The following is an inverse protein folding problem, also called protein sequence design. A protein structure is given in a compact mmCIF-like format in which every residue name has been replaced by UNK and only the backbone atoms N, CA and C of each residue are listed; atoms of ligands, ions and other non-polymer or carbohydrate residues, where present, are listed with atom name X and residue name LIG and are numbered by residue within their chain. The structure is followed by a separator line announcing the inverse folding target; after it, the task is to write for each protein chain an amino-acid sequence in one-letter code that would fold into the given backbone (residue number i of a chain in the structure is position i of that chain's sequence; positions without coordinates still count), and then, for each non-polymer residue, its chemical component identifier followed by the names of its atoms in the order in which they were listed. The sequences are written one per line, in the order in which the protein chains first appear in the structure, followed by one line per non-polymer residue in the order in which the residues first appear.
data_IF_236378147382
#
_entry.id   IF_236378147382
#
_cell.length_a   1.000
_cell.length_b   1.000
_cell.length_c   1.000
_cell.angle_alpha   90.00
_cell.angle_beta   90.00
_cell.angle_gamma   90.00
#
_symmetry.space_group_name_H-M   'P 1'
#
loop_
_entity.id
_entity.type
_entity.pdbx_description
1 polymer ?
#
# COMPACT_ATOMS: atom_id res chain seq x y z
N UNK A 1 10.50 -69.79 -6.00
CA UNK A 1 9.02 -69.23 -6.25
C UNK A 1 9.64 -67.82 -5.18
N UNK A 2 10.06 -66.31 -5.84
CA UNK A 2 9.67 -64.60 -4.95
C UNK A 2 9.82 -64.97 -3.92
N UNK A 3 11.19 -64.40 -3.23
CA UNK A 3 11.80 -63.62 -2.85
C UNK A 3 12.84 -62.48 -2.92
N UNK A 4 12.79 -62.48 -4.63
CA UNK A 4 14.06 -61.20 -4.62
C UNK A 4 13.07 -59.79 -5.00
N UNK A 5 12.16 -59.85 -4.84
CA UNK A 5 11.38 -58.83 -5.54
C UNK A 5 10.65 -57.29 -4.85
N UNK A 6 11.09 -57.42 -3.44
CA UNK A 6 10.47 -56.86 -2.52
C UNK A 6 11.63 -55.62 -1.68
N UNK A 7 12.49 -55.74 -2.29
CA UNK A 7 13.66 -54.50 -1.68
C UNK A 7 14.07 -53.47 -2.47
N UNK A 8 13.43 -54.18 -3.83
CA UNK A 8 14.08 -52.48 -4.48
C UNK A 8 13.21 -51.53 -4.95
N UNK A 9 11.82 -52.03 -4.27
CA UNK A 9 10.94 -50.48 -4.61
C UNK A 9 11.28 -49.39 -3.39
N UNK A 10 11.37 -49.60 -2.07
CA UNK A 10 11.44 -48.84 -1.10
C UNK A 10 11.90 -47.84 -1.01
N UNK A 11 13.43 -47.85 -1.44
CA UNK A 11 14.48 -46.88 -1.56
C UNK A 11 14.55 -45.65 -2.05
N UNK A 12 13.74 -46.26 -3.76
CA UNK A 12 13.31 -45.52 -4.73
C UNK A 12 11.94 -44.29 -4.55
N UNK A 13 10.96 -44.97 -3.88
CA UNK A 13 9.87 -44.14 -3.45
C UNK A 13 9.82 -43.37 -2.70
N UNK A 14 10.82 -43.52 -1.39
CA UNK A 14 11.31 -42.40 -0.76
C UNK A 14 12.21 -41.14 -0.82
N UNK A 15 13.13 -41.05 -2.11
CA UNK A 15 13.98 -41.00 -2.76
C UNK A 15 12.87 -39.47 -3.38
N UNK A 16 11.78 -40.37 -4.23
CA UNK A 16 10.94 -39.46 -4.87
C UNK A 16 10.13 -38.47 -4.32
N UNK A 17 9.65 -39.11 -2.93
CA UNK A 17 8.76 -38.64 -2.37
C UNK A 17 9.22 -37.20 -1.46
N UNK A 18 10.75 -37.42 -1.46
CA UNK A 18 11.23 -36.32 -0.51
C UNK A 18 11.45 -34.97 -1.46
N UNK A 19 11.62 -35.26 -2.70
CA UNK A 19 12.18 -34.33 -3.99
C UNK A 19 10.37 -33.30 -4.23
N UNK A 20 9.36 -34.33 -4.07
CA UNK A 20 8.28 -33.92 -4.82
C UNK A 20 7.62 -32.85 -3.66
N UNK A 21 8.31 -33.10 -1.86
CA UNK A 21 8.06 -32.24 -0.85
C UNK A 21 8.44 -30.95 -0.81
N UNK A 22 10.23 -30.87 -1.10
CA UNK A 22 10.51 -29.99 -1.39
C UNK A 22 10.48 -28.57 -2.51
N UNK A 23 9.66 -29.44 -3.70
CA UNK A 23 9.22 -28.06 -4.67
C UNK A 23 8.26 -27.90 -4.33
N UNK A 24 7.17 -28.67 -3.17
CA UNK A 24 5.59 -27.62 -2.83
C UNK A 24 6.19 -27.27 -1.97
N UNK A 25 7.24 -27.86 -0.96
CA UNK A 25 7.72 -26.35 0.53
C UNK A 25 8.45 -25.42 -0.48
N UNK A 26 9.03 -24.96 -1.43
CA UNK A 26 9.48 -23.81 -1.95
C UNK A 26 8.69 -23.09 -2.83
N UNK A 27 7.22 -23.87 -3.07
CA UNK A 27 6.74 -23.30 -4.21
C UNK A 27 5.37 -22.58 -3.04
N UNK A 28 5.11 -23.30 -2.19
CA UNK A 28 3.90 -23.33 -1.06
C UNK A 28 4.51 -21.57 -0.38
N UNK A 29 5.79 -21.97 -0.23
CA UNK A 29 6.61 -20.69 0.94
C UNK A 29 6.51 -19.62 -0.12
N UNK A 30 6.95 -19.66 -1.11
CA UNK A 30 7.35 -18.44 -1.74
C UNK A 30 5.33 -17.55 -2.50
N UNK A 31 4.58 -18.70 -2.56
CA UNK A 31 3.31 -17.93 -2.80
C UNK A 31 2.82 -17.64 -1.30
N UNK A 32 3.15 -18.40 0.02
CA UNK A 32 2.74 -17.51 1.20
C UNK A 32 3.51 -16.27 1.26
N UNK A 33 5.22 -16.26 0.94
CA UNK A 33 5.40 -15.29 1.44
C UNK A 33 5.11 -13.74 0.34
N UNK A 34 4.71 -13.80 -0.93
CA UNK A 34 4.07 -12.87 -1.55
C UNK A 34 2.65 -13.05 -1.19
N UNK A 35 1.60 -13.16 -0.68
CA UNK A 35 0.44 -13.12 0.14
C UNK A 35 0.69 -12.16 1.18
N UNK A 36 1.80 -12.53 2.37
CA UNK A 36 2.43 -11.89 3.71
C UNK A 36 2.95 -10.61 3.66
N UNK A 37 3.37 -9.92 2.32
CA UNK A 37 3.83 -8.25 2.28
C UNK A 37 2.35 -7.97 2.62
N UNK A 38 2.07 -8.21 3.34
CA UNK A 38 1.48 -6.45 3.82
C UNK A 38 2.03 -5.14 4.00
N UNK A 39 1.45 -4.79 3.05
CA UNK A 39 2.76 -3.52 2.34
C UNK A 39 2.41 -2.30 4.27
N UNK A 40 4.22 -2.17 4.25
CA UNK A 40 4.36 -1.40 5.54
C UNK A 40 3.33 0.03 5.08
N UNK A 41 2.81 0.88 5.91
CA UNK A 41 2.37 2.36 6.01
C UNK A 41 3.23 2.90 5.23
N UNK A 42 2.67 3.69 4.05
CA UNK A 42 3.61 4.69 3.41
C UNK A 42 4.18 6.21 4.44
N UNK A 43 3.66 6.15 5.10
CA UNK A 43 3.68 6.84 6.51
C UNK A 43 3.39 6.40 7.93
N UNK A 44 4.68 6.41 8.47
CA UNK A 44 4.35 5.25 9.74
C UNK A 44 3.93 6.47 11.18
N UNK A 45 4.22 7.74 10.48
CA UNK A 45 3.66 9.10 12.07
C UNK A 45 2.88 9.85 11.57
N UNK A 46 1.84 10.86 12.56
CA UNK A 46 1.13 11.37 12.03
C UNK A 46 1.71 12.72 11.65
N UNK A 47 3.14 13.22 12.11
CA UNK A 47 4.49 13.90 11.57
C UNK A 47 4.60 13.75 10.47
N UNK A 48 5.23 12.74 10.19
CA UNK A 48 5.36 12.13 8.82
C UNK A 48 4.29 12.60 7.77
N UNK A 49 3.35 12.26 7.94
CA UNK A 49 2.11 12.25 6.98
C UNK A 49 1.86 13.87 6.95
N UNK A 50 1.65 14.55 7.96
CA UNK A 50 1.25 16.08 7.69
C UNK A 50 2.57 16.46 6.89
N UNK A 51 3.58 16.45 7.31
CA UNK A 51 4.61 16.84 6.58
C UNK A 51 4.78 16.67 4.97
N UNK A 52 4.56 14.96 4.72
CA UNK A 52 4.34 14.53 3.19
C UNK A 52 3.12 14.76 2.29
N UNK A 53 1.97 15.14 2.96
CA UNK A 53 0.75 15.14 1.90
C UNK A 53 0.43 16.24 1.48
N UNK A 54 0.92 17.48 1.50
CA UNK A 54 0.59 18.59 1.44
C UNK A 54 1.44 18.57 -0.51
N UNK A 55 2.73 18.18 -0.37
CA UNK A 55 3.60 17.97 -1.76
C UNK A 55 3.53 17.08 -2.52
N UNK A 56 2.14 15.46 -2.15
CA UNK A 56 1.87 14.31 -2.89
C UNK A 56 0.42 14.62 -3.15
N UNK A 57 -0.28 15.49 -2.76
CA UNK A 57 -1.37 15.58 -3.46
C UNK A 57 -1.33 16.80 -4.32
N UNK A 58 0.29 17.60 -4.19
CA UNK A 58 -0.33 18.78 -4.99
C UNK A 58 0.46 18.31 -6.52
N UNK A 59 1.43 16.70 -6.49
CA UNK A 59 1.89 15.94 -7.26
C UNK A 59 1.19 15.61 -8.00
N UNK A 60 -0.23 14.65 -7.24
CA UNK A 60 -1.34 14.21 -8.03
C UNK A 60 -2.28 15.04 -8.86
N UNK A 61 -2.33 16.28 -8.24
CA UNK A 61 -3.44 17.40 -8.71
C UNK A 61 -2.79 17.78 -9.95
N UNK A 62 -1.77 17.98 -9.93
CA UNK A 62 -0.41 18.34 -11.72
C UNK A 62 -0.72 17.55 -12.31
N UNK A 63 -0.58 16.26 -12.14
CA UNK A 63 -0.84 15.42 -13.17
C UNK A 63 -2.38 15.12 -13.87
N UNK A 64 -3.22 15.51 -12.81
CA UNK A 64 -4.69 15.75 -13.09
C UNK A 64 -5.24 16.85 -13.94
N UNK A 65 -4.14 17.91 -13.96
CA UNK A 65 -4.33 18.75 -14.55
C UNK A 65 -4.88 20.45 -13.95
N UNK A 66 -4.44 20.12 -12.18
CA UNK A 66 -5.32 21.25 -11.38
C UNK A 66 -4.26 21.94 -11.34
N UNK A 67 -4.01 22.99 -11.32
CA UNK A 67 -2.78 23.69 -10.77
C UNK A 67 -2.91 24.79 -9.90
N UNK A 68 -2.87 24.29 -8.29
CA UNK A 68 -2.72 24.95 -7.22
C UNK A 68 -2.55 26.67 -7.01
N UNK A 69 -2.45 27.29 -6.44
CA UNK A 69 -2.13 28.67 -6.68
C UNK A 69 -1.24 29.01 -5.20
N UNK A 70 -0.57 27.93 -4.93
CA UNK A 70 0.25 27.82 -3.73
C UNK A 70 0.50 26.80 -2.82
N UNK A 71 1.03 26.46 -2.11
CA UNK A 71 1.37 25.55 -1.00
C UNK A 71 0.21 25.31 -0.16
N UNK A 72 -0.33 23.87 0.05
CA UNK A 72 -1.60 23.26 0.48
C UNK A 72 -1.02 23.26 2.06
N UNK A 73 -1.92 24.16 3.24
CA UNK A 73 -2.01 23.99 4.17
C UNK A 73 -2.28 22.44 4.95
N UNK A 74 -1.74 22.38 6.02
CA UNK A 74 -2.04 21.13 6.75
C UNK A 74 -2.29 20.92 8.26
N UNK A 75 -3.16 20.23 8.67
CA UNK A 75 -3.58 20.02 10.15
C UNK A 75 -3.96 18.70 10.12
N UNK A 76 -3.16 18.47 12.03
CA UNK A 76 -3.67 17.03 12.20
C UNK A 76 -5.65 17.10 12.63
N UNK A 77 -6.49 16.07 11.94
CA UNK A 77 -7.72 16.05 11.92
C UNK A 77 -8.30 15.22 13.29
N UNK A 78 -9.53 15.85 13.78
CA UNK A 78 -9.78 15.07 15.02
C UNK A 78 -10.07 13.66 14.89
N UNK A 79 -9.99 13.07 15.63
CA UNK A 79 -9.86 10.87 15.74
C UNK A 79 -9.12 10.77 15.36
N UNK A 80 -8.11 11.45 15.10
CA UNK A 80 -6.40 10.43 14.82
C UNK A 80 -6.06 9.66 16.86
N UNK A 81 -5.35 8.96 16.63
CA UNK A 81 -5.15 8.08 17.58
C UNK A 81 -3.56 7.69 17.17
N UNK A 82 -3.19 6.56 18.06
CA UNK A 82 -1.66 5.86 17.88
C UNK A 82 -1.72 5.11 16.90
N UNK A 83 -2.88 4.52 16.82
CA UNK A 83 -2.98 3.50 15.64
C UNK A 83 -3.17 4.14 14.12
N UNK A 84 -4.44 5.34 14.22
CA UNK A 84 -5.17 5.86 13.03
C UNK A 84 -4.35 7.21 12.97
N UNK A 85 -4.07 7.35 11.90
CA UNK A 85 -3.22 8.68 11.25
C UNK A 85 -4.80 9.32 10.89
N UNK A 86 -4.13 10.92 10.74
CA UNK A 86 -5.45 11.79 10.47
C UNK A 86 -5.08 12.78 9.75
N UNK A 87 -4.86 13.20 8.61
CA UNK A 87 -4.82 14.93 7.88
C UNK A 87 -5.46 15.40 7.23
N UNK A 88 -6.13 16.47 7.20
CA UNK A 88 -6.69 17.61 6.36
C UNK A 88 -5.53 18.17 6.00
N UNK A 89 -5.40 18.80 4.32
CA UNK A 89 -5.02 20.15 4.07
C UNK A 89 -5.92 21.18 3.21
N UNK A 90 -5.89 21.68 3.13
CA UNK A 90 -6.10 22.79 2.60
C UNK A 90 -5.48 24.26 1.69
N UNK A 91 -6.06 24.26 0.26
CA UNK A 91 -5.51 25.33 -0.27
C UNK A 91 -6.67 25.95 -1.69
N UNK A 92 -6.29 26.56 -2.55
CA UNK A 92 -6.73 26.93 -3.58
C UNK A 92 -6.24 26.67 -4.68
N UNK A 93 -7.47 26.16 -5.59
CA UNK A 93 -6.08 26.31 -7.26
C UNK A 93 -6.11 27.98 -7.99
N UNK A 94 -5.53 27.91 -9.16
CA UNK A 94 -4.97 29.19 -9.48
C UNK A 94 -5.95 30.01 -10.17
N UNK A 95 -7.06 29.07 -10.37
CA UNK A 95 -8.40 29.89 -10.75
C UNK A 95 -9.38 30.00 -9.27
N UNK A 96 -9.06 29.71 -8.50
CA UNK A 96 -9.50 30.00 -7.15
C UNK A 96 -10.90 29.32 -6.26
N UNK A 97 -10.57 27.91 -7.26
CA UNK A 97 -11.54 27.27 -6.22
C UNK A 97 -11.13 26.13 -5.29
N UNK A 98 -11.99 26.21 -4.10
CA UNK A 98 -11.43 25.73 -2.99
C UNK A 98 -10.79 24.21 -3.00
N UNK A 99 -9.91 23.88 -2.28
CA UNK A 99 -8.92 22.25 -2.67
C UNK A 99 -9.07 21.91 -1.46
N UNK A 100 -9.81 20.75 -1.13
CA UNK A 100 -9.84 19.65 0.24
C UNK A 100 -8.71 19.05 -0.14
N UNK A 101 -7.80 18.13 0.85
CA UNK A 101 -7.25 16.89 0.76
C UNK A 101 -7.32 16.17 2.13
N UNK A 102 -7.71 14.91 2.14
CA UNK A 102 -8.26 14.26 3.33
C UNK A 102 -6.88 12.90 3.20
N UNK A 103 -6.11 12.68 4.02
CA UNK A 103 -5.53 11.61 3.99
C UNK A 103 -5.71 10.67 5.38
N UNK A 104 -5.94 9.30 5.88
CA UNK A 104 -5.98 8.48 6.74
C UNK A 104 -5.34 7.50 6.38
N UNK A 105 -4.52 6.93 7.80
CA UNK A 105 -3.90 5.72 7.68
C UNK A 105 -4.35 4.76 8.70
N UNK A 106 -4.16 3.23 8.72
CA UNK A 106 -4.36 2.74 10.00
C UNK A 106 -3.20 1.64 10.29
N UNK A 107 -2.93 1.77 11.26
CA UNK A 107 -1.64 0.62 11.62
C UNK A 107 -1.58 -0.17 11.92
N UNK A 108 -2.94 -0.84 12.05
CA UNK A 108 -2.70 -2.55 12.34
C UNK A 108 -3.21 -3.17 10.89
N UNK A 109 -4.05 -2.16 9.79
CA UNK A 109 -4.01 -3.23 8.70
C UNK A 109 -3.39 -2.69 7.44
N UNK A 110 -2.13 -1.79 8.11
CA UNK A 110 -1.18 -1.01 6.88
C UNK A 110 -2.25 -0.58 6.28
N UNK A 111 -3.39 0.31 6.00
CA UNK A 111 -4.18 0.56 4.83
C UNK A 111 -4.18 1.85 5.14
N UNK A 112 -4.34 2.42 4.04
CA UNK A 112 -4.28 4.05 3.63
C UNK A 112 -4.94 4.86 2.83
N UNK A 113 -5.88 5.72 3.00
CA UNK A 113 -6.81 6.19 2.24
C UNK A 113 -6.88 7.80 1.58
N UNK A 114 -6.98 8.39 0.77
CA UNK A 114 -6.73 9.80 0.30
C UNK A 114 -7.66 10.04 -0.63
N UNK A 115 -8.62 11.09 0.03
CA UNK A 115 -9.40 11.69 -1.03
C UNK A 115 -9.40 13.35 -1.32
N UNK A 116 -9.04 13.73 -2.74
CA UNK A 116 -8.93 14.88 -2.95
C UNK A 116 -10.46 15.46 -3.56
N UNK A 117 -10.55 16.72 -3.04
CA UNK A 117 -11.89 17.87 -3.50
C UNK A 117 -11.69 18.64 -3.99
N UNK A 118 -11.82 19.35 -5.59
CA UNK A 118 -11.65 20.44 -5.86
C UNK A 118 -13.05 21.07 -6.38
N UNK A 119 -13.38 22.01 -5.65
CA UNK A 119 -14.56 22.79 -5.69
C UNK A 119 -15.90 22.33 -4.72
N UNK A 120 -15.36 20.97 -4.00
CA UNK A 120 -16.58 20.39 -3.50
C UNK A 120 -16.30 19.22 -4.16
N UNK A 121 -15.94 18.83 -5.14
CA UNK A 121 -16.16 17.76 -6.41
C UNK A 121 -14.86 16.77 -5.95
N UNK A 122 -15.07 15.71 -6.15
CA UNK A 122 -14.14 14.40 -5.68
C UNK A 122 -13.30 14.08 -7.20
N UNK A 123 -12.06 14.83 -6.97
CA UNK A 123 -11.04 14.35 -8.35
C UNK A 123 -10.20 13.13 -7.76
N UNK A 124 -9.84 13.01 -6.76
CA UNK A 124 -9.74 11.39 -6.01
C UNK A 124 -10.42 10.97 -4.63
N UNK A 125 -10.92 9.88 -4.67
CA UNK A 125 -11.65 9.33 -4.08
C UNK A 125 -11.35 8.16 -3.03
N UNK A 126 -10.86 7.87 -2.03
CA UNK A 126 -10.71 6.79 -1.23
C UNK A 126 -9.88 5.85 -1.64
N UNK A 127 -8.89 6.68 -2.50
CA UNK A 127 -7.66 6.35 -2.92
C UNK A 127 -5.80 5.97 -2.24
N UNK A 128 -5.93 4.29 -2.23
CA UNK A 128 -4.50 3.43 -1.27
C UNK A 128 -3.43 4.45 -1.34
N UNK A 129 -2.95 5.41 -2.44
CA UNK A 129 -1.85 6.08 -2.76
C UNK A 129 -1.94 7.15 -3.02
N UNK A 130 -1.22 8.19 -3.44
CA UNK A 130 -1.13 9.35 -4.06
C UNK A 130 0.09 9.40 -4.79
N UNK A 131 -0.10 9.80 -6.36
CA UNK A 131 0.93 10.46 -7.07
C UNK A 131 2.38 9.10 -7.21
N UNK A 132 3.48 9.53 -6.97
CA UNK A 132 4.66 8.60 -7.17
C UNK A 132 4.31 7.84 -5.81
N UNK A 133 3.66 7.32 -4.78
CA UNK A 133 3.59 6.46 -4.10
C UNK A 133 2.42 5.64 -4.64
N UNK A 134 1.83 5.86 -5.82
CA UNK A 134 1.07 4.77 -6.25
C UNK A 134 1.77 3.79 -7.07
N UNK A 135 3.26 4.16 -7.70
CA UNK A 135 3.71 3.71 -8.73
C UNK A 135 4.97 2.66 -7.78
N UNK A 136 4.49 1.65 -7.30
CA UNK A 136 5.08 0.86 -6.95
C UNK A 136 6.56 0.30 -7.37
N UNK A 137 7.46 0.02 -7.35
CA UNK A 137 8.63 -0.40 -7.78
C UNK A 137 8.56 -1.71 -8.37
N UNK A 138 8.42 -1.44 -9.23
CA UNK A 138 8.37 -3.21 -10.21
C UNK A 138 9.93 -3.18 -9.97
N UNK A 139 10.28 -4.07 -9.16
CA UNK A 139 12.10 -4.16 -8.89
C UNK A 139 12.16 -5.53 -8.82
#
# INVERSE_FOLDING_TARGET
MSQTVQRLGRKKILILGAAALLVLALAGGAIAYLAFRGEELTYQTQAAMRKALPATAAAELHERGVRLAGPLKCEDLAGRTKDKLRVSCTGATSDKKPVAVFGSAERETAESHYTILVAGEPVVENAPCLGADCHGEEG
#
